data_IF_465048159022
#
_entry.id   IF_465048159022
#
_cell.length_a   1.000
_cell.length_b   1.000
_cell.length_c   1.000
_cell.angle_alpha   90.00
_cell.angle_beta   90.00
_cell.angle_gamma   90.00
#
_symmetry.space_group_name_H-M   'P 1'
#
loop_
_entity.id
_entity.type
_entity.pdbx_description
1 polymer ?
#
# COMPACT_ATOMS: atom_id res chain seq x y z
N UNK A 1 10.27 5.43 -17.10
CA UNK A 1 10.94 4.62 -16.10
C UNK A 1 10.30 3.18 -15.82
N UNK A 2 10.38 2.27 -15.68
CA UNK A 2 9.83 1.52 -14.53
C UNK A 2 9.95 1.42 -13.13
N UNK A 3 8.80 1.59 -12.54
CA UNK A 3 8.85 1.62 -11.24
C UNK A 3 8.67 0.66 -10.40
N UNK A 4 7.73 -0.45 -11.13
CA UNK A 4 7.15 -1.96 -10.79
C UNK A 4 7.36 -3.20 -11.59
N UNK A 5 8.80 -3.43 -11.58
CA UNK A 5 9.05 -4.89 -12.40
C UNK A 5 7.75 -5.71 -12.14
N UNK A 6 7.49 -6.39 -11.32
CA UNK A 6 6.35 -7.54 -11.54
C UNK A 6 5.53 -7.71 -12.23
N UNK A 7 5.06 -6.14 -12.42
CA UNK A 7 3.45 -5.44 -13.15
C UNK A 7 3.42 -4.48 -14.54
N UNK A 8 4.77 -4.65 -14.54
CA UNK A 8 5.34 -3.60 -15.48
C UNK A 8 4.59 -2.30 -15.58
N UNK A 9 4.83 -1.80 -14.25
CA UNK A 9 4.38 -0.30 -14.41
C UNK A 9 5.45 0.77 -14.28
N UNK A 10 5.02 1.69 -15.39
CA UNK A 10 6.18 2.92 -15.13
C UNK A 10 5.71 4.04 -14.25
N UNK A 11 6.51 5.21 -14.71
CA UNK A 11 6.35 6.44 -13.93
C UNK A 11 5.72 7.11 -14.32
N UNK A 12 5.28 6.95 -15.30
CA UNK A 12 4.46 8.10 -16.45
C UNK A 12 3.30 7.62 -16.12
N UNK A 13 2.44 5.94 -15.89
CA UNK A 13 1.92 5.80 -15.30
C UNK A 13 1.23 5.81 -13.71
N UNK A 14 2.30 5.59 -13.62
CA UNK A 14 1.85 6.17 -11.53
C UNK A 14 1.57 7.94 -11.51
N UNK A 15 2.03 8.90 -12.21
CA UNK A 15 2.03 10.35 -12.19
C UNK A 15 0.67 10.24 -12.83
N UNK A 16 0.01 9.31 -14.08
CA UNK A 16 -1.07 9.84 -14.87
C UNK A 16 -2.40 9.79 -13.69
N UNK A 17 -2.26 8.32 -12.84
CA UNK A 17 -3.27 8.40 -11.95
C UNK A 17 -3.17 9.19 -11.13
N UNK A 18 -1.84 9.82 -10.44
CA UNK A 18 -1.70 10.42 -9.68
C UNK A 18 -2.77 11.93 -9.98
N UNK A 19 -2.28 12.51 -11.17
CA UNK A 19 -2.88 13.48 -11.77
C UNK A 19 -4.31 13.24 -11.53
N UNK A 20 -5.24 11.93 -11.64
CA UNK A 20 -6.38 11.68 -11.47
C UNK A 20 -7.09 11.40 -10.15
N UNK A 21 -6.38 11.67 -9.28
CA UNK A 21 -6.72 11.88 -8.00
C UNK A 21 -6.10 10.83 -6.93
N UNK A 22 -4.89 9.93 -8.03
CA UNK A 22 -5.04 8.80 -7.06
C UNK A 22 -3.53 9.34 -6.34
N UNK A 23 -3.91 9.75 -5.07
CA UNK A 23 -2.64 10.00 -4.31
C UNK A 23 -2.10 9.42 -2.95
N UNK A 24 -2.34 8.08 -3.07
CA UNK A 24 -1.69 7.16 -2.23
C UNK A 24 -1.21 6.03 -2.95
N UNK A 25 -0.47 5.23 -2.53
CA UNK A 25 0.51 4.12 -2.80
C UNK A 25 -0.51 3.15 -2.76
N UNK A 26 -1.76 2.92 -2.14
CA UNK A 26 -2.83 2.20 -1.60
C UNK A 26 -3.88 2.10 -2.99
N UNK A 27 -4.28 3.85 -3.26
CA UNK A 27 -4.81 4.02 -4.62
C UNK A 27 -4.46 3.69 -5.52
N UNK A 28 -3.15 3.64 -6.14
CA UNK A 28 -1.93 3.26 -6.90
C UNK A 28 -2.10 1.71 -7.29
N UNK A 29 -1.96 0.88 -6.11
CA UNK A 29 -2.18 -0.35 -5.94
C UNK A 29 -3.74 -0.48 -6.18
N UNK A 30 -4.54 -0.47 -6.07
CA UNK A 30 -5.85 -0.46 -6.51
C UNK A 30 -6.13 -0.67 -8.09
N UNK A 31 -5.14 0.50 -8.49
CA UNK A 31 -6.09 0.55 -9.81
C UNK A 31 -5.23 -0.27 -10.86
N UNK A 32 -3.76 -0.18 -10.73
CA UNK A 32 -2.41 -0.96 -11.29
C UNK A 32 -1.68 -1.71 -10.67
N UNK A 33 -2.16 -2.22 -9.57
CA UNK A 33 -1.41 -3.48 -9.12
C UNK A 33 -0.23 -3.22 -8.63
N UNK A 34 0.38 -1.87 -8.81
CA UNK A 34 1.71 -1.57 -7.78
C UNK A 34 1.73 -1.81 -6.84
N UNK A 35 3.16 -2.69 -6.11
CA UNK A 35 3.26 -3.13 -4.76
C UNK A 35 2.48 -3.96 -4.10
N UNK A 36 1.84 -4.80 -4.81
CA UNK A 36 0.68 -6.15 -3.77
C UNK A 36 1.55 -7.14 -3.78
N UNK A 37 2.91 -6.89 -4.90
CA UNK A 37 3.59 -8.50 -4.59
C UNK A 37 4.51 -8.44 -3.79
N UNK A 38 5.99 -8.29 -4.35
CA UNK A 38 7.17 -8.14 -3.51
C UNK A 38 7.94 -6.91 -2.91
N UNK A 39 6.58 -5.78 -3.60
CA UNK A 39 6.66 -4.28 -2.27
C UNK A 39 8.08 -3.58 -2.70
N UNK A 40 8.84 -3.81 -3.71
CA UNK A 40 10.05 -3.11 -3.57
C UNK A 40 9.64 -1.95 -3.79
N UNK A 41 8.76 -1.42 -4.87
CA UNK A 41 8.32 -0.17 -5.69
C UNK A 41 7.72 0.35 -4.64
N UNK A 42 7.19 0.27 -3.27
CA UNK A 42 6.22 0.63 -2.65
C UNK A 42 6.93 2.53 -2.12
N UNK A 43 8.29 2.41 -1.65
CA UNK A 43 8.91 3.48 -1.18
C UNK A 43 9.23 4.88 -2.05
N UNK A 44 9.96 4.21 -3.66
CA UNK A 44 9.52 4.84 -4.63
C UNK A 44 8.46 6.10 -5.29
N UNK A 45 7.41 4.75 -4.93
CA UNK A 45 5.88 5.44 -5.36
C UNK A 45 5.62 6.58 -4.49
N UNK A 46 5.59 6.17 -3.68
CA UNK A 46 5.56 7.30 -2.14
C UNK A 46 6.61 8.65 -2.47
N UNK A 47 8.15 8.44 -2.86
CA UNK A 47 8.87 9.68 -3.51
C UNK A 47 7.96 10.34 -4.39
N UNK A 48 7.84 9.47 -5.78
CA UNK A 48 7.24 9.82 -6.75
C UNK A 48 5.77 11.03 -5.95
N UNK A 49 5.27 10.83 -5.72
CA UNK A 49 3.26 11.32 -5.05
C UNK A 49 4.17 12.30 -3.89
N UNK A 50 5.37 12.18 -3.22
CA UNK A 50 5.76 13.57 -2.07
C UNK A 50 5.49 13.04 -0.88
N UNK A 51 6.11 14.00 0.02
CA UNK A 51 5.89 13.85 1.80
C UNK A 51 4.44 13.98 1.92
N UNK A 52 3.58 13.77 1.39
CA UNK A 52 2.02 13.85 1.61
C UNK A 52 0.99 14.32 0.33
N UNK A 53 1.53 14.43 -0.82
CA UNK A 53 0.48 14.19 -2.21
C UNK A 53 -0.70 15.17 -2.22
N UNK A 54 -0.80 15.78 -1.86
CA UNK A 54 -1.80 17.00 -1.54
C UNK A 54 -2.88 16.64 -2.43
N UNK A 55 -3.67 15.41 -2.93
CA UNK A 55 -4.76 15.47 -2.96
C UNK A 55 -5.73 15.80 -1.98
N UNK A 56 -6.37 16.89 -2.28
CA UNK A 56 -7.32 17.21 -1.11
C UNK A 56 -7.55 16.53 0.13
N UNK A 57 -6.63 16.56 1.08
CA UNK A 57 -6.70 16.32 2.20
C UNK A 57 -8.39 16.45 3.17
N UNK A 58 -8.65 14.90 2.84
CA UNK A 58 -10.20 14.13 3.16
C UNK A 58 -11.10 16.01 3.17
N UNK A 59 -11.68 16.26 2.59
CA UNK A 59 -12.77 17.19 2.89
C UNK A 59 -12.93 17.45 4.63
N UNK A 60 -12.80 18.17 5.38
CA UNK A 60 -13.26 18.07 6.76
C UNK A 60 -14.73 17.49 6.88
N UNK A 61 -15.19 16.31 7.71
CA UNK A 61 -16.23 15.95 7.83
C UNK A 61 -16.97 17.03 8.67
N UNK A 62 -17.51 18.02 8.01
CA UNK A 62 -18.22 18.65 7.87
C UNK A 62 -19.73 18.21 9.08
N UNK A 63 -19.00 18.43 10.50
CA UNK A 63 -19.66 18.91 11.96
C UNK A 63 -19.87 16.77 11.96
N UNK A 64 -19.00 16.56 12.50
CA UNK A 64 -19.23 15.38 13.51
C UNK A 64 -18.52 16.10 14.91
N UNK A 65 -19.41 16.73 15.32
CA UNK A 65 -19.04 17.27 16.69
C UNK A 65 -18.62 15.99 17.34
N UNK A 66 -18.03 16.01 18.32
CA UNK A 66 -18.00 14.35 19.21
C UNK A 66 -18.97 14.64 20.24
N UNK A 67 -20.24 14.07 20.67
CA UNK A 67 -21.09 13.82 21.32
C UNK A 67 -20.29 13.05 22.22
N UNK A 68 -19.50 13.39 23.35
CA UNK A 68 -19.19 12.96 24.63
C UNK A 68 -17.44 13.68 24.81
N UNK A 69 -17.40 14.88 25.62
CA UNK A 69 -16.48 15.42 26.26
C UNK A 69 -17.42 15.03 27.86
N UNK A 70 -16.29 13.68 27.91
CA UNK A 70 -15.45 14.24 29.34
C UNK A 70 -14.58 13.26 29.74
N UNK A 71 -13.39 13.17 29.41
CA UNK A 71 -12.11 12.10 29.83
C UNK A 71 -10.89 13.24 29.97
N UNK A 72 -10.81 13.40 31.29
CA UNK A 72 -9.46 13.83 32.23
C UNK A 72 -8.57 13.19 31.78
N UNK A 73 -7.01 14.52 31.48
CA UNK A 73 -5.89 13.67 31.48
C UNK A 73 -4.94 12.46 32.33
N UNK A 74 -5.13 11.78 32.01
CA UNK A 74 -4.59 10.58 32.59
C UNK A 74 -2.68 10.75 31.68
N UNK A 75 -1.57 10.86 32.06
CA UNK A 75 -0.42 11.23 31.60
C UNK A 75 0.52 10.03 31.41
N UNK A 76 1.21 9.89 30.24
CA UNK A 76 2.30 9.30 30.27
C UNK A 76 2.64 8.37 30.60
N UNK A 77 2.79 6.79 29.40
CA UNK A 77 4.00 5.69 30.02
C UNK A 77 4.42 5.31 28.71
N UNK A 78 5.47 5.28 28.20
CA UNK A 78 6.36 5.07 27.55
C UNK A 78 6.83 3.59 27.83
N UNK A 79 6.80 2.51 27.36
CA UNK A 79 7.91 1.34 26.93
C UNK A 79 7.48 0.66 25.41
N UNK A 80 9.01 1.06 25.05
CA UNK A 80 9.30 0.05 24.08
C UNK A 80 9.90 -1.22 24.76
N UNK A 81 9.46 -2.63 23.82
CA UNK A 81 10.17 -3.47 24.98
C UNK A 81 10.15 -4.26 22.70
N UNK A 82 11.45 -4.36 22.93
CA UNK A 82 12.45 -5.44 21.51
C UNK A 82 12.05 -6.23 22.18
N UNK A 83 11.46 -7.72 21.15
CA UNK A 83 12.59 -8.58 21.28
C UNK A 83 11.39 -9.65 19.54
N UNK A 84 12.63 -9.98 18.44
CA UNK A 84 12.31 -10.13 16.88
C UNK A 84 12.64 -11.41 17.07
N UNK A 85 11.96 -12.55 16.13
CA UNK A 85 12.19 -13.64 15.49
C UNK A 85 10.96 -14.66 15.49
N UNK A 86 10.13 -15.04 14.71
CA UNK A 86 10.52 -15.29 12.89
C UNK A 86 10.08 -16.55 12.40
N UNK A 87 9.93 -16.33 10.95
CA UNK A 87 9.22 -17.76 10.52
C UNK A 87 8.17 -17.64 9.96
N UNK A 88 7.02 -17.52 8.71
CA UNK A 88 7.33 -17.78 7.30
C UNK A 88 6.17 -19.55 7.84
N UNK A 89 4.86 -19.00 7.01
CA UNK A 89 4.47 -20.07 6.13
C UNK A 89 4.53 -19.56 4.38
N UNK A 90 4.72 -20.07 3.44
CA UNK A 90 4.93 -20.44 2.55
C UNK A 90 3.66 -20.84 1.31
N UNK A 91 3.55 -20.14 0.43
CA UNK A 91 2.32 -21.22 -0.79
C UNK A 91 3.22 -22.31 -1.73
N UNK A 92 3.01 -23.27 -1.48
CA UNK A 92 3.88 -24.57 -2.63
C UNK A 92 2.56 -25.17 -2.84
N UNK A 93 1.84 -25.69 -3.98
CA UNK A 93 3.07 -26.14 -5.16
C UNK A 93 2.36 -26.00 -6.35
N UNK A 94 2.94 -25.95 -7.24
CA UNK A 94 3.31 -26.16 -8.83
C UNK A 94 3.34 -27.32 -9.06
N UNK A 95 2.75 -28.18 -9.86
CA UNK A 95 3.49 -29.74 -10.71
C UNK A 95 2.66 -30.03 -11.35
N UNK A 96 2.67 -29.69 -12.84
CA UNK A 96 3.24 -30.57 -13.85
C UNK A 96 2.59 -31.84 -14.36
N UNK A 97 1.74 -31.80 -15.44
CA UNK A 97 2.46 -31.36 -17.26
C UNK A 97 2.30 -33.05 -17.80
N UNK A 98 1.70 -33.08 -18.47
CA UNK A 98 1.71 -34.51 -20.06
C UNK A 98 0.68 -35.26 -19.80
N UNK A 99 -0.06 -35.64 -20.99
CA UNK A 99 -0.52 -36.02 -21.81
C UNK A 99 -0.97 -37.95 -21.58
N UNK A 100 -2.23 -38.11 -21.83
CA UNK A 100 -2.59 -38.95 -22.95
C UNK A 100 -4.49 -38.77 -23.44
N UNK A 101 -4.45 -38.80 -24.85
CA UNK A 101 -4.27 -39.79 -25.99
C UNK A 101 -4.94 -39.44 -27.41
N UNK A 102 -4.53 -39.30 -28.66
CA UNK A 102 -4.77 -39.59 -29.77
C UNK A 102 -5.86 -40.80 -30.18
N UNK A 103 -7.36 -41.03 -30.55
CA UNK A 103 -8.00 -42.08 -31.73
C UNK A 103 -8.42 -41.39 -31.96
#
# INVERSE_FOLDING_TARGET
>A
MFVCSCFGITEEQVRAHASAGRCTPRQIASECKAGTDCGSCVRRIQALLGRGADCARREPLGDRQPAGASAAPVAAGSQATSENAGAADAPATAGAALLREAA
#
